data_IF_077232245706
#
_entry.id   IF_077232245706
#
_cell.length_a   1.000
_cell.length_b   1.000
_cell.length_c   1.000
_cell.angle_alpha   90.00
_cell.angle_beta   90.00
_cell.angle_gamma   90.00
#
_symmetry.space_group_name_H-M   'P 1'
#
loop_
_entity.id
_entity.type
_entity.pdbx_description
1 polymer ?
#
# COMPACT_ATOMS: atom_id res chain seq x y z
N UNK A 1 5.14 42.39 -37.51
CA UNK A 1 6.73 43.17 -36.86
C UNK A 1 6.77 42.38 -35.24
N UNK A 2 5.87 42.80 -34.51
CA UNK A 2 5.90 42.51 -33.23
C UNK A 2 6.33 41.07 -32.66
N UNK A 3 6.15 40.04 -33.39
CA UNK A 3 6.82 38.78 -33.21
C UNK A 3 7.98 38.43 -33.10
N UNK A 4 8.59 39.26 -33.62
CA UNK A 4 10.30 39.15 -34.28
C UNK A 4 10.93 40.34 -33.16
N UNK A 5 10.40 41.17 -32.89
CA UNK A 5 11.10 41.71 -31.70
C UNK A 5 10.70 41.65 -30.09
N UNK A 6 9.61 41.03 -29.83
CA UNK A 6 9.70 39.87 -28.50
C UNK A 6 10.89 38.67 -28.54
N UNK A 7 10.54 37.95 -29.96
CA UNK A 7 11.85 36.91 -29.75
C UNK A 7 13.59 37.74 -29.53
N UNK A 8 13.62 39.16 -29.87
CA UNK A 8 14.87 39.34 -30.11
C UNK A 8 15.12 39.70 -28.32
N UNK A 9 14.00 40.09 -27.70
CA UNK A 9 13.90 40.66 -26.45
C UNK A 9 14.23 39.29 -25.80
N UNK A 10 13.30 38.27 -25.57
CA UNK A 10 13.70 36.85 -25.03
C UNK A 10 15.17 36.68 -25.57
N UNK A 11 16.27 36.35 -26.64
CA UNK A 11 17.25 36.02 -26.39
C UNK A 11 17.98 37.11 -25.80
N UNK A 12 18.02 38.29 -25.68
CA UNK A 12 18.75 39.62 -24.74
C UNK A 12 18.01 38.93 -23.61
N UNK A 13 17.15 38.92 -23.38
CA UNK A 13 16.82 38.29 -21.37
C UNK A 13 17.50 37.04 -21.26
N UNK A 14 17.55 35.76 -22.12
CA UNK A 14 18.53 34.44 -22.02
C UNK A 14 20.06 34.38 -21.89
N UNK A 15 20.37 35.60 -22.98
CA UNK A 15 21.89 35.92 -22.63
C UNK A 15 22.50 36.73 -21.51
N UNK A 16 21.51 37.82 -21.10
CA UNK A 16 21.93 38.36 -19.64
C UNK A 16 21.64 37.65 -18.33
N UNK A 17 20.75 36.46 -18.39
CA UNK A 17 20.96 35.57 -17.47
C UNK A 17 21.84 34.41 -17.34
N UNK A 18 22.27 34.25 -18.71
CA UNK A 18 23.62 33.82 -18.76
C UNK A 18 24.84 34.05 -18.25
N UNK A 19 24.87 35.36 -18.77
CA UNK A 19 25.67 36.41 -18.36
C UNK A 19 26.05 36.43 -16.57
N UNK A 20 24.92 36.74 -16.12
CA UNK A 20 24.53 37.19 -14.64
C UNK A 20 24.77 36.01 -13.89
N UNK A 21 24.80 34.37 -14.50
CA UNK A 21 24.93 33.63 -13.74
C UNK A 21 26.36 32.84 -14.18
N UNK A 22 27.01 33.59 -15.24
CA UNK A 22 28.73 32.99 -15.31
C UNK A 22 29.55 34.37 -14.47
N UNK A 23 28.80 35.75 -14.39
CA UNK A 23 29.86 36.26 -13.44
C UNK A 23 29.57 36.14 -12.02
N UNK A 24 28.18 35.67 -11.50
CA UNK A 24 28.17 35.36 -10.35
C UNK A 24 28.64 33.94 -9.93
N UNK A 25 28.82 32.71 -10.37
CA UNK A 25 29.60 32.22 -10.61
C UNK A 25 30.95 31.94 -10.48
N UNK A 26 31.40 33.38 -11.33
CA UNK A 26 32.93 33.19 -10.96
C UNK A 26 33.51 34.43 -9.70
N UNK A 27 32.51 35.17 -9.41
CA UNK A 27 32.76 35.88 -8.37
C UNK A 27 32.21 35.60 -6.81
N UNK A 28 31.24 34.56 -6.60
CA UNK A 28 30.90 34.16 -5.56
C UNK A 28 30.44 32.63 -6.10
N UNK A 29 30.92 32.00 -6.14
CA UNK A 29 30.61 30.19 -6.27
C UNK A 29 30.24 29.59 -4.87
N UNK A 30 31.07 30.33 -3.52
CA UNK A 30 30.60 29.69 -2.95
C UNK A 30 29.31 29.69 -2.13
N UNK A 31 28.58 31.09 -2.14
CA UNK A 31 27.11 31.36 -1.91
C UNK A 31 26.32 30.22 -2.69
N UNK A 32 26.82 30.62 -4.05
CA UNK A 32 25.76 29.70 -5.39
C UNK A 32 25.52 28.40 -4.47
N UNK A 33 26.23 27.67 -4.50
CA UNK A 33 26.79 26.54 -4.11
C UNK A 33 25.64 26.33 -2.95
N UNK A 34 25.72 27.21 -1.40
CA UNK A 34 25.69 27.22 -0.39
C UNK A 34 24.28 27.09 -0.62
N UNK A 35 23.85 28.38 -1.13
CA UNK A 35 21.50 28.56 -1.62
C UNK A 35 21.77 27.10 -2.57
N UNK A 36 22.08 26.78 -3.42
CA UNK A 36 21.57 25.08 -3.94
C UNK A 36 21.37 24.37 -3.09
N UNK A 37 22.66 24.21 -1.83
CA UNK A 37 22.37 23.32 -0.92
C UNK A 37 21.49 23.16 -0.17
N UNK A 38 21.19 24.53 0.73
CA UNK A 38 20.09 25.07 1.07
C UNK A 38 18.83 25.00 0.66
N UNK A 39 18.19 25.10 -0.81
CA UNK A 39 17.49 25.11 -1.25
C UNK A 39 16.79 23.92 -1.69
N UNK A 40 17.73 22.81 -1.78
CA UNK A 40 17.43 21.25 -1.95
C UNK A 40 17.58 20.81 -0.49
N UNK A 41 17.73 21.18 0.52
CA UNK A 41 17.77 20.96 2.48
C UNK A 41 16.53 21.25 2.32
N UNK A 42 16.14 22.44 2.27
CA UNK A 42 14.62 22.93 2.75
C UNK A 42 13.48 22.01 1.79
N UNK A 43 13.75 21.92 0.48
CA UNK A 43 13.03 20.99 0.11
C UNK A 43 12.85 19.94 0.40
N UNK A 44 13.92 18.74 0.59
CA UNK A 44 13.96 17.73 1.00
C UNK A 44 13.24 17.77 2.50
N UNK A 45 13.28 18.59 3.44
CA UNK A 45 13.06 18.81 4.48
C UNK A 45 11.42 18.81 4.45
N UNK A 46 11.19 19.72 3.62
CA UNK A 46 9.43 19.67 3.16
C UNK A 46 8.93 18.61 2.64
N UNK A 47 9.89 17.95 1.80
CA UNK A 47 9.07 16.60 1.09
C UNK A 47 8.65 15.44 1.89
N UNK A 48 9.95 15.23 3.18
CA UNK A 48 10.32 14.23 4.33
C UNK A 48 9.18 14.49 5.27
N UNK A 49 8.67 15.78 5.79
CA UNK A 49 7.88 16.09 6.66
C UNK A 49 6.24 15.81 6.04
N UNK A 50 5.99 15.93 4.97
CA UNK A 50 4.55 15.95 4.22
C UNK A 50 4.63 14.47 4.23
N UNK A 51 5.98 13.83 3.66
CA UNK A 51 5.81 12.15 3.39
C UNK A 51 5.58 11.69 4.89
N UNK A 52 6.49 11.58 5.64
CA UNK A 52 6.19 11.34 6.93
C UNK A 52 4.49 11.19 7.71
N UNK A 53 4.08 13.05 8.02
CA UNK A 53 3.03 12.78 8.37
C UNK A 53 1.80 12.51 7.39
N UNK A 54 1.66 12.45 6.09
CA UNK A 54 0.43 11.80 5.44
C UNK A 54 1.20 10.37 4.77
N UNK A 55 1.63 10.40 4.54
CA UNK A 55 2.20 8.77 3.83
C UNK A 55 2.55 7.32 5.00
N UNK A 56 3.44 8.23 5.86
CA UNK A 56 3.48 7.05 6.80
C UNK A 56 2.08 6.48 7.57
N UNK A 57 1.41 7.27 7.69
CA UNK A 57 0.62 6.43 8.35
C UNK A 57 -0.89 5.90 7.87
N UNK A 58 -0.54 6.12 6.41
CA UNK A 58 -1.08 5.33 5.58
C UNK A 58 -0.92 3.73 5.63
N UNK A 59 0.31 2.87 5.72
CA UNK A 59 0.84 2.26 5.16
C UNK A 59 0.96 1.04 6.54
N UNK A 60 0.52 1.12 7.47
CA UNK A 60 0.47 0.02 8.41
C UNK A 60 -0.62 -0.51 9.44
N UNK A 61 -1.75 0.23 8.37
CA UNK A 61 -3.24 0.06 9.30
C UNK A 61 -3.01 -1.70 9.08
N UNK A 62 -3.43 -1.93 7.80
CA UNK A 62 -4.18 -3.35 6.94
C UNK A 62 -4.14 -4.73 7.45
N UNK A 63 -2.63 -4.92 7.67
CA UNK A 63 -1.36 -5.75 8.10
C UNK A 63 -1.49 -6.31 9.67
N UNK A 64 -1.52 -4.88 10.35
CA UNK A 64 -1.81 -4.93 11.89
C UNK A 64 -3.16 -5.68 12.36
N UNK A 65 -4.33 -4.77 11.61
CA UNK A 65 -6.15 -5.29 11.38
C UNK A 65 -5.93 -6.95 11.02
N UNK A 66 -5.06 -7.16 10.28
CA UNK A 66 -5.56 -8.59 10.06
C UNK A 66 -4.50 -9.49 10.88
N UNK A 67 -3.34 -9.19 11.22
CA UNK A 67 -2.75 -10.43 12.05
C UNK A 67 -3.32 -10.64 13.36
N UNK A 68 -4.45 -8.83 13.81
CA UNK A 68 -4.96 -9.00 15.51
C UNK A 68 -6.72 -10.37 15.10
N UNK A 69 -6.63 -9.97 13.73
CA UNK A 69 -8.23 -10.65 13.37
C UNK A 69 -8.23 -12.17 13.59
N UNK A 70 -6.85 -12.57 12.99
CA UNK A 70 -6.25 -14.26 13.15
C UNK A 70 -5.96 -14.42 14.56
N UNK A 71 -5.20 -13.10 15.24
CA UNK A 71 -4.52 -13.96 16.71
C UNK A 71 -6.18 -13.91 17.29
N UNK A 72 -7.33 -13.54 17.22
CA UNK A 72 -8.84 -13.13 18.05
C UNK A 72 -9.26 -14.59 17.42
N UNK A 73 -9.69 -15.16 16.13
CA UNK A 73 -9.95 -16.66 15.79
C UNK A 73 -9.34 -17.28 15.92
N UNK A 74 -7.97 -17.31 15.94
CA UNK A 74 -7.15 -18.78 17.02
C UNK A 74 -7.29 -18.74 18.10
N UNK A 75 -7.67 -17.26 18.79
CA UNK A 75 -7.93 -17.74 20.26
C UNK A 75 -9.59 -18.38 20.49
N UNK A 76 -10.31 -18.19 19.49
CA UNK A 76 -11.31 -18.26 20.15
C UNK A 76 -11.84 -19.81 19.61
N UNK A 77 -10.98 -20.19 18.49
CA UNK A 77 -11.10 -22.13 18.40
C UNK A 77 -10.02 -22.81 19.03
N UNK A 78 -9.33 -22.21 19.89
CA UNK A 78 -8.73 -22.44 20.45
C UNK A 78 -8.93 -23.48 22.19
N UNK A 79 -10.33 -22.95 22.25
CA UNK A 79 -11.34 -22.92 23.64
C UNK A 79 -12.15 -24.23 22.59
N UNK A 80 -12.59 -24.23 21.66
CA UNK A 80 -13.57 -25.04 21.43
C UNK A 80 -13.04 -26.35 20.33
N UNK A 81 -11.72 -27.01 20.61
CA UNK A 81 -11.15 -27.91 20.48
C UNK A 81 -11.64 -29.14 21.70
N UNK A 82 -12.63 -29.80 21.40
CA UNK A 82 -12.73 -31.20 22.11
C UNK A 82 -11.27 -31.96 21.69
N UNK A 83 -10.30 -32.12 23.02
CA UNK A 83 -9.46 -32.85 23.21
C UNK A 83 -9.72 -33.88 22.10
N UNK A 84 -8.92 -34.27 20.84
CA UNK A 84 -8.79 -35.31 20.26
C UNK A 84 -7.38 -34.98 20.21
N UNK A 85 -7.26 -36.04 21.24
CA UNK A 85 -5.69 -37.35 20.99
C UNK A 85 -6.16 -37.64 19.85
N UNK A 86 -5.01 -37.97 18.72
CA UNK A 86 -4.88 -38.48 17.95
C UNK A 86 -4.19 -37.98 16.85
N UNK A 87 -2.68 -38.31 16.11
CA UNK A 87 -1.93 -39.12 16.09
C UNK A 87 -0.82 -38.71 15.67
N UNK A 88 0.33 -38.92 16.34
CA UNK A 88 1.82 -39.31 16.24
C UNK A 88 2.00 -38.72 14.80
N UNK A 89 3.10 -38.35 14.56
CA UNK A 89 4.19 -38.65 13.86
C UNK A 89 4.38 -39.27 12.22
N UNK A 90 3.97 -38.72 11.07
CA UNK A 90 5.31 -39.46 10.30
C UNK A 90 5.71 -37.89 9.24
N UNK A 91 6.89 -38.09 9.29
CA UNK A 91 7.61 -37.56 8.86
C UNK A 91 7.60 -38.08 7.62
N UNK A 92 8.16 -37.98 5.94
CA UNK A 92 8.47 -38.57 4.47
C UNK A 92 7.42 -38.44 3.30
N UNK A 93 7.96 -38.27 2.29
CA UNK A 93 9.29 -37.82 1.55
C UNK A 93 8.64 -37.35 0.27
N UNK A 94 9.73 -36.68 -0.53
CA UNK A 94 9.70 -35.43 -1.65
C UNK A 94 8.47 -35.81 -2.76
N UNK A 95 8.02 -35.09 -3.33
CA UNK A 95 7.57 -35.02 -5.25
C UNK A 95 7.43 -35.93 -6.02
N UNK A 96 6.63 -36.24 -7.21
CA UNK A 96 6.48 -34.63 -8.01
C UNK A 96 5.29 -34.63 -8.70
N UNK A 97 5.06 -33.30 -9.17
CA UNK A 97 4.95 -33.00 -10.38
C UNK A 97 3.79 -33.76 -11.55
N UNK A 98 2.65 -33.51 -11.94
CA UNK A 98 1.92 -33.45 -12.83
C UNK A 98 0.83 -32.58 -13.31
N UNK A 99 0.72 -31.76 -14.22
CA UNK A 99 0.07 -31.24 -15.18
C UNK A 99 -1.19 -31.14 -15.03
N UNK A 100 -1.32 -29.89 -16.16
CA UNK A 100 -3.12 -29.68 -16.86
C UNK A 100 -3.91 -29.03 -16.39
N UNK A 101 -3.95 -27.49 -16.57
CA UNK A 101 -4.49 -27.24 -17.65
C UNK A 101 -6.24 -26.87 -17.29
N UNK A 102 -6.24 -25.79 -17.37
CA UNK A 102 -7.56 -24.78 -18.10
C UNK A 102 -9.07 -24.87 -18.40
N UNK A 103 -9.86 -24.25 -17.84
CA UNK A 103 -11.10 -24.27 -18.23
C UNK A 103 -12.05 -24.87 -16.83
N UNK A 104 -13.27 -24.27 -16.85
CA UNK A 104 -14.21 -23.34 -17.18
C UNK A 104 -14.66 -22.82 -16.44
N UNK A 105 -15.53 -21.50 -16.19
CA UNK A 105 -16.05 -20.89 -15.62
C UNK A 105 -17.53 -21.37 -15.09
N UNK A 106 -17.05 -21.16 -13.46
CA UNK A 106 -18.17 -21.48 -12.64
C UNK A 106 -18.83 -20.84 -11.94
N UNK A 107 -20.02 -20.46 -11.99
CA UNK A 107 -20.56 -19.21 -11.37
C UNK A 107 -20.76 -19.40 -9.77
N UNK A 108 -20.85 -18.55 -9.12
CA UNK A 108 -20.81 -18.61 -7.59
C UNK A 108 -22.41 -19.01 -7.42
N UNK A 109 -22.61 -20.03 -7.29
CA UNK A 109 -24.02 -20.73 -6.99
C UNK A 109 -24.20 -20.97 -5.42
N UNK A 110 -23.71 -20.16 -4.67
CA UNK A 110 -23.57 -19.90 -3.33
C UNK A 110 -24.31 -18.55 -2.35
N UNK A 111 -25.71 -18.65 -3.10
CA UNK A 111 -26.83 -18.13 -2.28
C UNK A 111 -27.60 -18.65 -1.86
N UNK A 112 -26.85 -19.63 -0.61
CA UNK A 112 -28.32 -21.10 0.57
C UNK A 112 -28.92 -20.04 1.48
N UNK A 113 -30.36 -19.86 1.22
CA UNK A 113 -31.10 -19.78 1.90
C UNK A 113 -30.44 -20.16 3.63
N UNK A 114 -30.49 -19.30 4.96
CA UNK A 114 -29.80 -20.39 5.56
C UNK A 114 -31.71 -21.34 6.37
N UNK A 115 -31.73 -21.91 6.36
CA UNK A 115 -32.82 -22.74 7.06
C UNK A 115 -32.44 -22.72 8.79
N UNK A 116 -32.78 -21.77 9.15
CA UNK A 116 -33.15 -21.64 10.26
C UNK A 116 -33.38 -23.33 11.36
N UNK A 117 -33.45 -23.71 12.06
CA UNK A 117 -33.22 -25.02 12.60
C UNK A 117 -35.11 -24.25 13.91
N UNK A 118 -35.85 -24.05 12.87
CA UNK A 118 -37.52 -24.09 13.41
C UNK A 118 -37.64 -25.58 14.21
N UNK A 119 -37.25 -25.94 15.23
CA UNK A 119 -37.53 -27.16 16.61
C UNK A 119 -38.85 -26.71 16.13
N UNK A 120 -39.53 -28.13 15.69
CA UNK A 120 -41.10 -27.88 16.00
C UNK A 120 -41.43 -28.12 17.38
N UNK A 121 -42.07 -27.34 18.01
CA UNK A 121 -42.30 -27.17 19.38
C UNK A 121 -43.71 -28.38 18.91
N UNK A 122 -43.71 -29.53 20.08
CA UNK A 122 -44.77 -30.49 20.39
C UNK A 122 -46.01 -30.22 20.75
N UNK A 123 -46.91 -30.70 20.07
CA UNK A 123 -48.17 -30.05 20.29
C UNK A 123 -48.78 -30.29 21.68
N UNK A 124 -49.42 -28.68 21.71
CA UNK A 124 -49.74 -28.79 23.53
C UNK A 124 -50.92 -28.93 22.69
N UNK A 125 -51.79 -30.10 23.15
CA UNK A 125 -53.35 -30.40 23.23
C UNK A 125 -53.32 -30.68 24.47
N UNK A 126 -54.06 -29.42 25.31
CA UNK A 126 -54.52 -29.99 26.72
C UNK A 126 -56.36 -29.13 26.75
N UNK A 127 -57.19 -30.37 26.94
CA UNK A 127 -58.69 -30.10 27.23
C UNK A 127 -58.83 -29.03 28.16
#
# INVERSE_FOLDING_TARGET
MIRHKLSLFVYLLIGLAIFGFVTQLATNTTSLLSSLVMMAAIGAAMYGLVYFFFLRKRTSNEMRKYKKAVRQTKKKYKNDVPSKKTLSHTIKKKAPLTQKSRLSKTRPTHLKVIEGNKQKRKNRATF
#
